data_IF_521214589190
#
_entry.id   IF_521214589190
#
_cell.length_a   1.000
_cell.length_b   1.000
_cell.length_c   1.000
_cell.angle_alpha   90.00
_cell.angle_beta   90.00
_cell.angle_gamma   90.00
#
_symmetry.space_group_name_H-M   'P 1'
#
loop_
_entity.id
_entity.type
_entity.pdbx_description
1 polymer ?
#
# COMPACT_ATOMS: atom_id res chain seq x y z
N UNK A 1 -1.61 -17.11 11.92
CA UNK A 1 -1.82 -16.11 13.24
C UNK A 1 -0.57 -15.55 13.66
N UNK A 2 0.03 -15.74 14.28
CA UNK A 2 1.67 -15.18 14.73
C UNK A 2 2.05 -13.96 14.14
N UNK A 3 2.40 -14.50 12.79
CA UNK A 3 3.01 -13.45 12.02
C UNK A 3 2.45 -12.25 12.03
N UNK A 4 0.88 -12.01 11.21
CA UNK A 4 0.34 -10.54 11.34
C UNK A 4 0.52 -9.86 12.96
N UNK A 5 0.72 -10.25 14.06
CA UNK A 5 0.24 -10.14 15.21
C UNK A 5 2.12 -9.43 15.21
N UNK A 6 2.85 -10.07 14.82
CA UNK A 6 4.26 -9.76 14.87
C UNK A 6 4.47 -8.52 14.18
N UNK A 7 3.72 -8.10 13.10
CA UNK A 7 3.77 -7.38 11.95
C UNK A 7 3.46 -6.22 12.75
N UNK A 8 2.29 -6.09 13.02
CA UNK A 8 1.41 -5.34 13.71
C UNK A 8 2.09 -4.39 15.25
N UNK A 9 2.78 -5.76 15.88
CA UNK A 9 3.57 -4.99 16.72
C UNK A 9 4.89 -4.36 16.37
N UNK A 10 5.41 -4.73 15.37
CA UNK A 10 6.25 -3.98 14.55
C UNK A 10 6.17 -2.85 14.23
N UNK A 11 4.87 -2.68 13.58
CA UNK A 11 4.46 -1.14 12.77
C UNK A 11 3.92 -0.14 14.08
N UNK A 12 3.17 -0.53 15.05
CA UNK A 12 2.93 0.22 16.15
C UNK A 12 4.26 0.95 17.01
N UNK A 13 5.22 -0.21 17.23
CA UNK A 13 6.66 0.20 18.27
C UNK A 13 6.70 1.22 17.19
N UNK A 14 7.32 1.37 15.66
CA UNK A 14 8.15 1.90 14.80
C UNK A 14 7.31 3.84 14.65
N UNK A 15 5.42 3.07 14.72
CA UNK A 15 5.28 4.47 14.39
C UNK A 15 5.58 5.05 16.37
N UNK A 16 5.41 4.49 17.46
CA UNK A 16 5.45 5.13 18.78
C UNK A 16 6.70 5.77 19.09
N UNK A 17 8.13 4.88 18.49
CA UNK A 17 8.94 5.73 18.19
C UNK A 17 9.31 7.06 17.15
N UNK A 18 8.55 6.83 15.92
CA UNK A 18 9.00 7.61 14.82
C UNK A 18 8.07 9.11 15.31
N UNK A 19 7.06 9.02 15.44
CA UNK A 19 5.54 9.22 15.81
C UNK A 19 5.97 10.99 15.93
N UNK A 20 7.10 11.52 16.58
CA UNK A 20 7.61 12.82 16.94
C UNK A 20 8.56 13.49 15.27
N UNK A 21 9.16 12.60 14.85
CA UNK A 21 9.89 12.83 13.38
C UNK A 21 8.51 13.03 12.28
N UNK A 22 7.72 12.21 12.25
CA UNK A 22 6.30 11.87 11.67
C UNK A 22 5.80 13.45 11.55
N UNK A 23 5.53 14.19 12.44
CA UNK A 23 4.76 15.17 13.11
C UNK A 23 6.09 16.53 12.34
N UNK A 24 7.25 15.97 13.16
CA UNK A 24 8.18 17.49 12.41
C UNK A 24 7.88 17.58 11.06
N UNK A 25 7.86 16.21 9.85
CA UNK A 25 8.12 16.64 8.67
C UNK A 25 7.06 16.30 7.69
N UNK A 26 5.34 17.53 7.67
CA UNK A 26 4.52 16.65 6.96
C UNK A 26 4.89 16.95 5.83
N UNK A 27 5.65 18.11 5.08
CA UNK A 27 5.88 18.43 3.76
C UNK A 27 6.67 16.76 3.02
N UNK A 28 7.44 16.22 3.69
CA UNK A 28 7.72 14.64 3.18
C UNK A 28 7.13 13.90 3.11
N UNK A 29 6.17 13.78 4.17
CA UNK A 29 4.97 12.64 4.12
C UNK A 29 4.18 12.87 3.24
N UNK A 30 3.65 14.07 2.19
CA UNK A 30 2.77 14.56 1.39
C UNK A 30 3.69 14.62 -0.01
N UNK A 31 5.16 14.99 -0.07
CA UNK A 31 5.66 14.30 -0.88
C UNK A 31 5.88 12.93 -1.42
N UNK A 32 5.65 12.11 -1.14
CA UNK A 32 6.14 10.70 -0.41
C UNK A 32 4.23 9.59 -0.83
N UNK A 33 3.12 10.51 -0.13
CA UNK A 33 1.47 10.02 -0.54
C UNK A 33 1.56 10.32 -1.81
N UNK A 34 2.01 11.24 -2.52
CA UNK A 34 1.33 11.54 -4.12
C UNK A 34 2.10 10.52 -5.20
N UNK A 35 3.20 10.03 -4.85
CA UNK A 35 3.75 9.60 -6.17
C UNK A 35 3.06 7.82 -5.92
N UNK A 36 3.08 7.57 -4.35
CA UNK A 36 2.73 6.05 -3.90
C UNK A 36 0.84 6.35 -4.13
N UNK A 37 0.23 7.11 -3.95
CA UNK A 37 -1.40 7.37 -4.00
C UNK A 37 -1.49 7.15 -5.87
N UNK A 38 -0.30 7.72 -6.56
CA UNK A 38 -1.23 7.65 -8.35
C UNK A 38 -0.73 6.25 -8.19
N UNK A 39 0.55 5.42 -8.03
CA UNK A 39 1.48 4.54 -8.20
C UNK A 39 0.34 3.21 -8.18
N UNK A 40 -0.37 3.08 -6.55
CA UNK A 40 -1.43 2.40 -6.48
C UNK A 40 -2.56 2.46 -7.62
N UNK A 41 -3.00 3.39 -7.38
CA UNK A 41 -4.23 3.65 -8.67
C UNK A 41 -4.08 2.97 -9.99
N UNK A 42 -3.15 3.61 -10.54
CA UNK A 42 -2.62 3.36 -11.68
C UNK A 42 -2.21 1.98 -12.09
N UNK A 43 -1.38 1.38 -11.03
CA UNK A 43 -1.36 -0.22 -11.45
C UNK A 43 -2.65 -1.01 -11.10
N UNK A 44 -3.32 -0.66 -10.02
CA UNK A 44 -4.59 -1.34 -10.02
C UNK A 44 -5.62 -1.31 -11.00
N UNK A 45 -5.50 -0.07 -11.62
CA UNK A 45 -6.61 -0.20 -12.87
C UNK A 45 -6.18 -0.37 -14.18
N UNK A 46 -4.65 -0.18 -14.14
CA UNK A 46 -4.36 -1.00 -15.97
C UNK A 46 -4.36 -2.93 -15.55
N UNK A 47 -4.19 -3.04 -14.07
CA UNK A 47 -4.30 -4.64 -13.97
C UNK A 47 -5.78 -4.93 -13.95
N UNK A 48 -6.88 -4.55 -13.61
CA UNK A 48 -7.96 -4.66 -13.26
C UNK A 48 -8.94 -4.48 -14.65
N UNK A 49 -8.39 -3.99 -15.86
CA UNK A 49 -8.39 -3.69 -17.26
C UNK A 49 -8.26 -4.21 -18.49
N UNK A 50 -6.71 -4.87 -17.74
CA UNK A 50 -6.39 -5.64 -18.57
C UNK A 50 -6.68 -7.30 -18.12
N UNK A 51 -6.80 -7.55 -16.74
CA UNK A 51 -8.34 -8.43 -16.69
C UNK A 51 -9.30 -8.78 -17.09
N UNK A 52 -10.03 -7.52 -17.28
CA UNK A 52 -10.99 -7.36 -18.62
C UNK A 52 -11.12 -7.58 -19.57
N UNK A 53 -10.03 -7.16 -20.03
CA UNK A 53 -9.60 -7.22 -21.74
C UNK A 53 -9.26 -8.70 -21.89
N UNK A 54 -8.91 -9.36 -21.06
CA UNK A 54 -8.42 -11.24 -20.77
C UNK A 54 -9.64 -11.88 -20.73
N UNK A 55 -11.16 -11.48 -20.25
CA UNK A 55 -11.90 -11.91 -20.07
C UNK A 55 -11.91 -12.75 -18.24
N UNK A 56 -11.16 -12.68 -17.80
CA UNK A 56 -11.18 -12.69 -16.85
C UNK A 56 -12.10 -12.53 -15.50
N UNK A 57 -13.02 -13.46 -14.93
CA UNK A 57 -13.75 -13.66 -14.16
C UNK A 57 -13.32 -12.55 -13.05
N UNK A 58 -14.42 -11.74 -12.10
CA UNK A 58 -14.44 -10.46 -11.58
C UNK A 58 -13.88 -11.06 -10.20
N UNK A 59 -14.45 -12.33 -9.91
CA UNK A 59 -13.68 -12.93 -8.77
C UNK A 59 -12.37 -13.31 -8.43
N UNK A 60 -11.42 -13.48 -10.12
CA UNK A 60 -9.93 -13.46 -10.15
C UNK A 60 -9.32 -11.91 -10.27
N UNK A 61 -10.11 -10.91 -10.92
CA UNK A 61 -9.38 -9.88 -11.46
C UNK A 61 -9.37 -8.88 -10.50
N UNK A 62 -10.40 -8.88 -9.29
CA UNK A 62 -10.19 -8.04 -7.96
C UNK A 62 -9.15 -8.11 -7.51
N UNK A 63 -9.28 -9.43 -6.79
CA UNK A 63 -7.41 -9.76 -6.17
C UNK A 63 -6.59 -9.63 -6.66
N UNK A 64 -6.61 -10.46 -8.01
CA UNK A 64 -5.56 -10.01 -9.01
C UNK A 64 -4.67 -8.57 -9.57
N UNK A 65 -5.88 -7.30 -9.54
CA UNK A 65 -5.52 -6.12 -9.44
C UNK A 65 -5.16 -5.88 -8.11
N UNK A 66 -5.25 -5.89 -7.12
CA UNK A 66 -4.70 -5.56 -5.65
C UNK A 66 -3.47 -6.12 -5.77
N UNK A 67 -3.02 -7.53 -5.72
CA UNK A 67 -1.74 -8.37 -5.84
C UNK A 67 -0.54 -7.18 -6.53
N UNK A 68 -1.25 -6.71 -7.71
CA UNK A 68 -0.47 -5.92 -8.76
C UNK A 68 -0.17 -4.53 -8.35
N UNK A 69 -1.08 -4.43 -7.01
CA UNK A 69 -0.75 -2.56 -7.02
C UNK A 69 0.16 -3.06 -5.82
N UNK A 70 -0.15 -3.76 -5.08
CA UNK A 70 0.37 -3.78 -3.62
C UNK A 70 2.43 -3.96 -3.21
N UNK A 71 2.21 -3.36 -2.76
CA UNK A 71 4.01 -2.94 -1.97
C UNK A 71 4.18 -4.23 -0.72
N UNK A 72 5.19 -4.60 -1.00
CA UNK A 72 5.28 -5.48 0.13
C UNK A 72 6.73 -4.62 1.43
N UNK A 73 5.88 -3.46 2.37
CA UNK A 73 6.24 -2.99 3.06
C UNK A 73 7.18 -3.83 4.30
N UNK A 74 6.80 -4.22 4.55
CA UNK A 74 7.50 -5.33 5.80
C UNK A 74 9.18 -5.40 5.87
N UNK A 75 8.86 -6.16 4.57
CA UNK A 75 10.38 -6.17 3.73
C UNK A 75 11.01 -4.70 3.78
N UNK A 76 10.42 -4.05 3.36
CA UNK A 76 11.20 -2.55 2.77
C UNK A 76 11.18 -1.66 4.33
N UNK A 77 10.73 -2.24 5.06
CA UNK A 77 11.17 -1.55 6.42
C UNK A 77 12.23 -2.14 7.18
N UNK A 78 12.20 -3.18 7.08
CA UNK A 78 13.27 -4.19 7.45
C UNK A 78 14.95 -3.89 6.48
N UNK A 79 14.67 -3.42 5.27
CA UNK A 79 15.79 -3.65 4.73
C UNK A 79 16.06 -1.66 4.72
N UNK A 80 15.17 -1.35 4.56
CA UNK A 80 15.60 0.31 5.32
C UNK A 80 16.07 0.64 6.27
N UNK A 81 16.35 -0.04 7.56
CA UNK A 81 16.34 -0.04 8.95
C UNK A 81 18.01 -0.73 8.89
N UNK A 82 17.88 -1.47 8.34
CA UNK A 82 18.86 -2.33 8.12
C UNK A 82 20.38 -2.00 6.65
N UNK A 83 19.94 -1.05 5.81
CA UNK A 83 20.53 -0.29 5.41
C UNK A 83 21.01 0.85 5.73
N UNK A 84 19.81 1.80 6.19
CA UNK A 84 19.85 3.09 6.44
C UNK A 84 20.07 3.20 8.36
N UNK A 85 19.81 2.34 8.97
CA UNK A 85 19.67 2.53 10.25
C UNK A 85 18.23 3.60 10.40
N UNK A 86 17.61 3.15 11.92
CA UNK A 86 16.52 3.25 12.87
C UNK A 86 16.04 4.92 12.17
N UNK A 87 17.15 5.48 12.38
CA UNK A 87 16.92 7.34 12.71
C UNK A 87 17.00 7.81 11.41
N UNK A 88 17.08 6.97 9.97
CA UNK A 88 17.26 7.71 8.88
C UNK A 88 15.49 8.35 8.52
N UNK A 89 15.41 9.33 7.61
CA UNK A 89 14.51 9.89 7.16
C UNK A 89 14.04 8.62 6.30
N UNK A 90 15.02 7.51 5.37
CA UNK A 90 14.53 6.44 4.48
C UNK A 90 14.01 5.16 5.20
N UNK A 91 14.56 5.12 6.57
CA UNK A 91 13.32 4.37 7.33
C UNK A 91 11.93 4.72 7.86
N UNK A 92 11.77 6.17 8.09
CA UNK A 92 10.68 6.49 8.04
C UNK A 92 9.64 6.75 7.50
N UNK A 93 10.09 7.03 5.83
CA UNK A 93 9.51 7.03 4.78
C UNK A 93 8.83 6.13 4.12
N UNK A 94 9.11 4.71 4.74
CA UNK A 94 8.89 3.16 4.59
C UNK A 94 8.01 2.81 5.30
N UNK A 95 8.47 3.54 6.48
CA UNK A 95 6.92 3.26 7.94
C UNK A 95 5.55 4.13 7.69
N UNK A 96 6.16 5.60 6.94
CA UNK A 96 5.03 6.09 6.89
C UNK A 96 4.43 6.05 5.40
N UNK A 97 5.07 5.45 4.66
CA UNK A 97 4.20 4.82 2.92
C UNK A 97 3.14 3.63 3.61
N UNK A 98 3.32 2.78 4.66
CA UNK A 98 2.35 1.92 4.92
C UNK A 98 0.90 2.37 5.44
N UNK A 99 1.06 3.82 6.07
CA UNK A 99 -0.02 4.49 6.88
C UNK A 99 -1.06 4.78 5.62
N UNK A 100 -0.28 5.80 4.26
CA UNK A 100 -1.09 5.95 2.97
C UNK A 100 -1.52 4.70 2.16
N UNK A 101 -0.61 3.70 2.20
CA UNK A 101 -0.79 2.76 0.85
C UNK A 101 -2.06 1.71 1.36
N UNK A 102 -2.20 1.51 2.82
CA UNK A 102 -3.03 0.61 3.50
C UNK A 102 -4.99 1.34 3.03
N UNK A 103 -4.85 2.09 3.53
CA UNK A 103 -6.14 3.03 3.38
C UNK A 103 -6.33 3.63 1.87
N UNK A 104 -5.24 3.54 0.82
CA UNK A 104 -5.90 3.51 -0.82
C UNK A 104 -5.99 2.35 -1.37
N UNK A 105 -5.27 1.49 -0.58
CA UNK A 105 -5.47 -0.28 -1.12
C UNK A 105 -6.74 -0.76 -0.98
N UNK A 106 -7.69 0.22 0.37
CA UNK A 106 -8.95 -0.41 0.85
C UNK A 106 -9.96 0.55 -0.21
N UNK A 107 -9.67 1.77 -0.51
CA UNK A 107 -10.47 2.47 -1.07
C UNK A 107 -10.63 1.90 -2.62
N UNK A 108 -9.28 1.61 -3.14
CA UNK A 108 -9.77 0.64 -4.48
C UNK A 108 -10.24 -1.22 -4.35
N UNK A 109 -10.18 -1.14 -3.30
CA UNK A 109 -11.16 -2.73 -3.20
C UNK A 109 -12.79 -2.57 -3.11
N UNK A 110 -13.03 -1.32 -2.41
CA UNK A 110 -13.96 -1.05 -2.55
C UNK A 110 -14.79 -0.41 -4.24
N UNK A 111 -13.88 0.01 -4.36
CA UNK A 111 -14.02 0.81 -6.08
C UNK A 111 -14.24 -0.29 -6.93
N UNK A 112 -13.49 -1.61 -7.07
CA UNK A 112 -13.46 -2.53 -7.45
C UNK A 112 -14.68 -3.43 -7.37
N UNK A 113 -15.18 -3.35 -6.00
CA UNK A 113 -16.04 -3.94 -5.38
C UNK A 113 -17.82 -3.69 -6.35
N UNK A 114 -17.23 -2.12 -5.81
CA UNK A 114 -18.82 -1.52 -6.55
C UNK A 114 -18.73 -1.81 -7.99
N UNK A 115 -17.40 -1.54 -9.03
CA UNK A 115 -17.67 -1.78 -10.29
C UNK A 115 -18.13 -3.46 -11.01
N UNK A 116 -18.35 -4.35 -10.06
CA UNK A 116 -18.66 -5.73 -10.45
C UNK A 116 -19.93 -5.90 -11.66
N UNK A 117 -20.98 -4.93 -11.10
CA UNK A 117 -22.15 -4.58 -12.14
C UNK A 117 -20.84 -4.04 -13.62
N UNK A 118 -20.97 -3.46 -13.73
CA UNK A 118 -20.13 -2.63 -15.08
C UNK A 118 -19.18 -3.85 -15.54
N UNK A 119 -18.18 -4.56 -14.93
CA UNK A 119 -17.38 -5.31 -15.03
C UNK A 119 -17.77 -6.78 -15.63
N UNK A 120 -19.38 -6.92 -15.02
CA UNK A 120 -20.04 -8.02 -15.85
C UNK A 120 -20.58 -7.99 -16.74
N UNK A 121 -20.75 -6.49 -17.67
CA UNK A 121 -22.12 -6.12 -18.22
C UNK A 121 -21.43 -5.95 -19.67
N UNK A 122 -20.24 -7.18 -19.98
CA UNK A 122 -19.59 -7.18 -21.48
C UNK A 122 -19.29 -8.26 -21.67
#
# INVERSE_FOLDING_TARGET
PISLSALLITLVLLFAFQGKQILAQPIIIGLLAIPITIQVYLNSMLAYWLNKKLKVAHCVAGPSALIGASNFFELAVATAIALFGFNSGAALATVVGVLIEVPVMLSVVSIVNRSKSWYETN
#
